data_IF_841765486974
#
_entry.id   IF_841765486974
#
_cell.length_a   1.000
_cell.length_b   1.000
_cell.length_c   1.000
_cell.angle_alpha   90.00
_cell.angle_beta   90.00
_cell.angle_gamma   90.00
#
_symmetry.space_group_name_H-M   'P 1'
#
loop_
_entity.id
_entity.type
_entity.pdbx_description
1 polymer ?
#
# COMPACT_ATOMS: atom_id res chain seq x y z
N UNK A 1 22.52 -26.64 5.30
CA UNK A 1 22.24 -25.68 6.48
C UNK A 1 22.44 -24.16 5.96
N UNK A 2 21.99 -23.55 5.76
CA UNK A 2 21.81 -21.87 5.94
C UNK A 2 22.74 -21.26 7.00
N UNK A 3 24.11 -21.12 6.89
CA UNK A 3 24.87 -20.64 8.08
C UNK A 3 23.72 -19.73 8.65
N UNK A 4 24.32 -19.49 10.18
CA UNK A 4 23.11 -18.23 11.12
C UNK A 4 23.41 -17.00 10.72
N UNK A 5 24.81 -16.60 10.46
CA UNK A 5 25.21 -15.32 10.05
C UNK A 5 24.76 -14.87 9.05
N UNK A 6 24.43 -15.96 7.40
CA UNK A 6 23.59 -15.42 6.36
C UNK A 6 21.94 -15.07 6.92
N UNK A 7 21.11 -15.82 7.88
CA UNK A 7 19.98 -15.49 8.21
C UNK A 7 19.97 -14.34 8.86
N UNK A 8 20.82 -13.75 9.41
CA UNK A 8 21.01 -12.70 10.37
C UNK A 8 21.13 -11.85 9.59
N UNK A 9 22.39 -11.63 8.54
CA UNK A 9 22.48 -10.71 7.80
C UNK A 9 21.31 -10.00 6.91
N UNK A 10 20.44 -11.07 6.42
CA UNK A 10 18.84 -11.30 5.79
C UNK A 10 18.07 -10.77 6.67
N UNK A 11 17.91 -11.16 7.73
CA UNK A 11 16.87 -9.97 8.59
C UNK A 11 17.44 -8.74 8.78
N UNK A 12 18.78 -8.34 9.15
CA UNK A 12 18.80 -6.91 9.09
C UNK A 12 18.82 -6.00 7.88
N UNK A 13 19.35 -6.82 6.54
CA UNK A 13 19.25 -5.79 5.45
C UNK A 13 18.30 -6.29 4.62
N UNK A 14 17.56 -7.16 4.94
CA UNK A 14 16.31 -7.72 3.58
C UNK A 14 15.08 -6.65 3.19
N UNK A 15 14.66 -5.99 4.72
CA UNK A 15 13.22 -5.78 4.34
C UNK A 15 13.56 -3.93 4.20
N UNK A 16 14.65 -3.85 3.85
CA UNK A 16 15.17 -2.39 3.45
C UNK A 16 16.26 -2.23 1.89
N UNK A 17 16.17 -3.49 1.47
CA UNK A 17 16.63 -3.75 0.23
C UNK A 17 15.83 -3.55 -0.95
N UNK A 18 15.47 -2.31 -1.15
CA UNK A 18 14.25 -1.82 -2.10
C UNK A 18 15.01 -2.07 -3.52
N UNK A 19 13.99 -2.21 -3.95
CA UNK A 19 14.43 -2.25 -5.95
C UNK A 19 13.19 -1.96 -6.74
N UNK A 20 12.98 -1.11 -7.80
CA UNK A 20 12.48 -0.95 -8.91
C UNK A 20 12.34 -1.70 -9.82
N UNK A 21 11.17 -2.62 -10.03
CA UNK A 21 10.75 -3.50 -11.06
C UNK A 21 10.16 -2.82 -11.92
N UNK A 22 10.33 -2.57 -13.48
CA UNK A 22 9.85 -1.70 -14.54
C UNK A 22 9.18 -2.90 -15.50
N UNK A 23 7.88 -2.81 -15.50
CA UNK A 23 7.55 -3.84 -16.18
C UNK A 23 6.28 -2.92 -17.48
N UNK A 24 6.30 -3.06 -18.61
CA UNK A 24 5.86 -1.86 -20.01
C UNK A 24 4.20 -2.66 -20.26
N UNK A 25 3.46 -2.77 -20.33
CA UNK A 25 2.11 -3.11 -20.66
C UNK A 25 1.54 -2.56 -21.81
N UNK A 26 0.80 -3.04 -22.91
CA UNK A 26 0.26 -2.44 -23.66
C UNK A 26 -1.03 -2.94 -24.05
N UNK A 27 -2.02 -2.30 -24.10
CA UNK A 27 -3.48 -2.59 -24.24
C UNK A 27 -4.01 -1.98 -25.61
N UNK A 28 -4.56 -2.95 -26.47
CA UNK A 28 -5.03 -2.13 -27.30
C UNK A 28 -6.39 -1.80 -27.64
N UNK A 29 -6.85 -1.57 -26.28
CA UNK A 29 -8.34 -0.68 -25.70
C UNK A 29 -7.58 0.30 -25.11
N UNK A 30 -6.62 0.50 -24.88
CA UNK A 30 -6.21 2.05 -23.57
C UNK A 30 -6.39 3.16 -24.79
N UNK A 31 -7.05 3.94 -23.94
CA UNK A 31 -7.45 5.56 -24.40
C UNK A 31 -5.50 6.29 -24.66
N UNK A 32 -5.81 6.95 -25.87
CA UNK A 32 -4.78 7.85 -26.52
C UNK A 32 -4.13 8.24 -24.81
N UNK A 33 -4.95 9.03 -24.60
CA UNK A 33 -4.20 10.09 -23.41
C UNK A 33 -3.75 9.29 -22.31
N UNK A 34 -3.92 7.69 -22.31
CA UNK A 34 -3.40 7.19 -21.08
C UNK A 34 -1.74 6.45 -21.72
N UNK A 35 -1.65 6.97 -22.84
CA UNK A 35 0.08 6.03 -23.39
C UNK A 35 1.00 7.11 -22.32
N UNK A 36 2.10 6.20 -21.82
CA UNK A 36 2.90 6.20 -21.38
C UNK A 36 2.82 6.77 -19.92
N UNK A 37 1.25 6.63 -18.87
CA UNK A 37 0.61 6.43 -18.23
C UNK A 37 1.67 5.86 -17.10
N UNK A 38 1.86 5.90 -15.94
CA UNK A 38 3.08 5.36 -15.22
C UNK A 38 2.05 4.87 -14.06
N UNK A 39 1.87 3.69 -13.66
CA UNK A 39 1.56 3.06 -12.19
C UNK A 39 2.83 2.58 -11.48
N UNK A 40 3.04 3.23 -10.45
CA UNK A 40 3.78 2.83 -9.32
C UNK A 40 2.45 2.14 -8.53
N UNK A 41 2.93 0.53 -7.98
CA UNK A 41 2.30 -0.49 -7.13
C UNK A 41 2.95 -0.74 -5.86
N UNK A 42 3.00 -0.76 -5.06
CA UNK A 42 3.51 -1.18 -3.79
C UNK A 42 2.56 -1.49 -2.58
N UNK A 43 2.91 -2.50 -2.29
CA UNK A 43 2.20 -3.66 -1.14
C UNK A 43 2.87 -3.97 0.23
N UNK A 44 2.50 -4.24 1.14
CA UNK A 44 3.23 -5.16 2.39
C UNK A 44 3.88 -3.99 3.07
N UNK A 45 3.28 -2.98 3.92
CA UNK A 45 4.70 -1.99 4.10
C UNK A 45 4.76 -2.52 5.67
N UNK A 46 4.13 -2.85 6.73
CA UNK A 46 3.53 -3.53 7.62
C UNK A 46 4.50 -2.50 8.49
N UNK A 47 4.06 -1.13 8.67
CA UNK A 47 4.76 -0.22 9.57
C UNK A 47 5.01 -0.44 10.94
N UNK A 48 4.48 -1.82 11.50
CA UNK A 48 4.97 -1.55 12.82
C UNK A 48 6.08 -2.27 12.86
N UNK A 49 6.94 -3.07 11.83
CA UNK A 49 8.02 -3.43 11.12
C UNK A 49 9.28 -2.63 11.20
N UNK A 50 8.93 -1.71 10.64
CA UNK A 50 9.55 -0.45 10.50
C UNK A 50 10.45 0.20 11.60
N UNK A 51 12.24 0.29 11.67
CA UNK A 51 12.80 0.55 12.94
C UNK A 51 13.94 1.63 12.54
N UNK A 52 13.66 2.27 11.13
CA UNK A 52 14.74 3.36 10.16
C UNK A 52 14.38 3.75 9.78
N UNK A 53 14.28 5.33 10.09
CA UNK A 53 13.44 6.50 9.08
C UNK A 53 14.21 6.70 7.66
N UNK A 54 15.66 6.82 7.88
CA UNK A 54 16.26 7.07 7.01
C UNK A 54 16.20 6.18 5.37
N UNK A 55 16.55 4.48 5.83
CA UNK A 55 15.91 4.09 5.06
C UNK A 55 15.01 3.81 3.98
N UNK A 56 13.79 4.79 5.24
CA UNK A 56 12.43 4.54 4.99
C UNK A 56 11.85 5.68 3.65
N UNK A 57 12.58 6.92 4.33
CA UNK A 57 12.78 7.70 3.49
C UNK A 57 13.17 7.52 1.80
N UNK A 58 14.74 6.70 2.05
CA UNK A 58 14.74 6.29 0.57
C UNK A 58 14.09 5.75 -0.22
N UNK A 59 13.40 4.82 0.14
CA UNK A 59 12.53 3.74 -0.24
C UNK A 59 11.16 5.22 -0.56
N UNK A 60 10.86 5.86 -0.08
CA UNK A 60 9.38 6.68 -0.22
C UNK A 60 10.58 7.55 -1.43
N UNK A 61 11.50 8.02 -1.36
CA UNK A 61 12.33 9.18 -2.56
C UNK A 61 12.22 8.09 -3.95
N UNK A 62 12.78 7.32 -3.93
CA UNK A 62 13.09 5.84 -4.71
C UNK A 62 11.85 5.85 -5.81
N UNK A 63 10.41 5.90 -4.92
CA UNK A 63 8.94 5.96 -5.51
C UNK A 63 8.57 6.85 -6.42
N UNK A 64 8.95 8.54 -5.18
CA UNK A 64 8.72 9.84 -6.07
C UNK A 64 9.22 10.41 -7.58
N UNK A 65 10.83 9.60 -7.34
CA UNK A 65 12.11 9.63 -8.72
C UNK A 65 10.83 8.97 -9.94
N UNK A 66 10.14 8.00 -9.71
CA UNK A 66 9.65 7.61 -10.46
C UNK A 66 8.48 8.50 -11.39
N UNK A 67 8.33 9.13 -10.81
CA UNK A 67 7.35 10.44 -11.35
C UNK A 67 6.13 9.43 -11.58
N UNK A 68 5.44 8.77 -10.94
CA UNK A 68 4.06 7.65 -10.94
C UNK A 68 2.67 8.77 -11.49
N UNK A 69 1.99 8.69 -12.34
CA UNK A 69 0.54 9.16 -12.21
C UNK A 69 0.44 8.96 -11.08
N UNK A 70 -0.03 7.48 -10.89
CA UNK A 70 -1.02 7.07 -9.79
C UNK A 70 -0.21 6.38 -9.00
N UNK A 71 -0.52 6.57 -7.49
CA UNK A 71 0.46 5.05 -6.73
C UNK A 71 -0.91 4.06 -6.27
N UNK A 72 -0.25 2.84 -6.73
CA UNK A 72 -1.44 2.08 -5.55
C UNK A 72 -1.11 0.82 -4.65
N UNK A 73 -1.54 1.15 -3.66
CA UNK A 73 -1.23 0.46 -2.49
C UNK A 73 -2.08 -0.59 -2.40
N UNK A 74 -1.65 -2.17 -2.35
CA UNK A 74 -2.26 -3.43 -2.10
C UNK A 74 -2.70 -4.33 -1.13
N UNK A 75 -2.70 -3.07 0.15
CA UNK A 75 -2.79 -3.67 1.11
C UNK A 75 -1.32 -3.87 2.56
N UNK A 76 -2.24 -4.41 3.51
CA UNK A 76 -1.04 -4.82 4.72
C UNK A 76 -0.27 -3.31 4.96
N UNK A 77 -0.74 -2.18 5.17
CA UNK A 77 -0.24 -1.45 5.83
C UNK A 77 0.57 -1.20 7.31
N UNK A 78 -0.25 -1.84 7.96
CA UNK A 78 -0.20 -2.71 9.26
C UNK A 78 0.28 -4.08 9.39
N UNK A 79 0.63 -4.43 10.60
CA UNK A 79 0.98 -5.21 10.82
C UNK A 79 -0.50 -6.14 11.84
N UNK A 80 -1.38 -5.39 12.95
CA UNK A 80 -2.87 -5.35 13.01
C UNK A 80 -3.02 -3.79 13.76
N UNK A 81 -2.09 -3.27 13.97
CA UNK A 81 -3.05 -1.48 14.50
C UNK A 81 -2.80 -0.38 14.37
N UNK A 82 -3.68 -0.08 13.68
CA UNK A 82 -3.74 1.59 12.93
C UNK A 82 -2.22 2.45 13.81
N UNK A 83 -2.20 2.46 14.75
CA UNK A 83 -1.24 2.92 15.43
C UNK A 83 0.29 3.50 14.79
N UNK A 84 0.59 2.28 14.30
CA UNK A 84 1.44 1.94 13.49
C UNK A 84 2.22 2.46 12.41
N UNK A 85 1.09 3.07 11.43
CA UNK A 85 1.74 4.20 10.92
C UNK A 85 1.99 5.74 11.35
N UNK A 86 1.76 5.70 12.42
CA UNK A 86 1.97 7.12 13.33
C UNK A 86 3.17 7.39 13.31
N UNK A 87 4.55 6.98 13.33
CA UNK A 87 5.76 7.01 13.59
C UNK A 87 5.72 7.36 12.03
N UNK A 88 5.05 7.28 10.59
CA UNK A 88 5.84 6.96 9.63
C UNK A 88 4.55 8.01 8.81
N UNK A 89 3.60 8.43 9.20
CA UNK A 89 2.39 9.28 8.57
C UNK A 89 3.13 10.16 7.58
N UNK A 90 3.67 11.06 7.96
CA UNK A 90 4.08 12.04 7.16
C UNK A 90 4.95 12.00 5.88
N UNK A 91 5.77 11.04 5.89
CA UNK A 91 6.82 10.22 5.27
C UNK A 91 5.82 9.15 4.36
N UNK A 92 5.10 8.65 4.54
CA UNK A 92 4.12 7.97 3.74
C UNK A 92 3.39 9.05 3.00
N UNK A 93 2.85 9.94 3.84
CA UNK A 93 1.86 10.99 3.02
C UNK A 93 2.86 12.07 1.86
N UNK A 94 3.88 11.91 1.73
CA UNK A 94 4.77 12.54 0.64
C UNK A 94 5.32 11.87 -0.41
N UNK A 95 4.18 10.68 -0.92
CA UNK A 95 4.20 10.03 -2.09
C UNK A 95 3.23 11.09 -2.83
N UNK A 96 3.79 11.17 -3.85
CA UNK A 96 3.55 12.15 -5.06
C UNK A 96 3.12 11.37 -5.90
N UNK A 97 1.42 11.68 -6.00
CA UNK A 97 0.81 11.39 -7.68
C UNK A 97 0.16 12.47 -7.88
N UNK A 98 -0.16 12.99 -9.52
CA UNK A 98 -0.78 14.02 -9.29
C UNK A 98 -2.09 13.74 -9.66
N UNK A 99 -3.02 12.16 -10.17
CA UNK A 99 -3.94 11.90 -10.87
C UNK A 99 -4.47 10.48 -9.02
N UNK A 100 -3.32 10.46 -8.19
CA UNK A 100 -4.09 10.23 -7.15
C UNK A 100 -3.05 9.34 -6.22
N UNK A 101 -3.44 8.64 -5.19
CA UNK A 101 -2.68 7.56 -4.55
C UNK A 101 -4.55 7.28 -4.12
N UNK A 102 -4.33 5.47 -4.37
CA UNK A 102 -5.12 4.39 -4.27
C UNK A 102 -4.66 3.76 -3.11
N UNK A 103 -5.88 2.88 -2.42
CA UNK A 103 -5.46 1.59 -1.39
C UNK A 103 -6.29 0.77 -1.42
N UNK A 104 -6.41 -0.23 -1.23
CA UNK A 104 -6.83 -1.63 -0.68
C UNK A 104 -7.10 -2.07 0.54
N UNK A 105 -7.38 -2.79 1.39
CA UNK A 105 -7.20 -3.79 2.33
C UNK A 105 -6.52 -4.72 2.43
N UNK A 106 -5.11 -5.20 2.80
CA UNK A 106 -4.75 -6.53 3.08
C UNK A 106 -5.26 -7.17 4.38
N UNK A 107 -4.80 -8.56 4.42
CA UNK A 107 -5.87 -9.74 5.54
C UNK A 107 -5.34 -8.76 6.73
N UNK A 108 -3.61 -8.43 7.17
CA UNK A 108 -3.03 -7.61 8.40
C UNK A 108 -3.82 -6.65 8.50
N UNK A 109 -4.43 -5.65 7.59
CA UNK A 109 -5.10 -4.10 7.85
C UNK A 109 -6.43 -4.78 8.73
N UNK A 110 -7.03 -5.44 8.43
CA UNK A 110 -8.44 -5.64 9.52
C UNK A 110 -7.81 -6.11 10.82
N UNK A 111 -6.56 -6.47 11.61
CA UNK A 111 -6.65 -6.76 12.93
C UNK A 111 -6.47 -8.29 13.05
N UNK A 112 -6.47 -8.94 12.28
CA UNK A 112 -7.18 -10.59 12.81
C UNK A 112 -6.33 -11.25 13.03
N UNK A 113 -5.22 -11.07 13.40
CA UNK A 113 -3.31 -11.55 13.95
C UNK A 113 -3.38 -11.22 15.29
N UNK A 114 -3.93 -10.25 15.87
CA UNK A 114 -3.76 -10.01 17.67
C UNK A 114 -5.12 -10.20 18.15
N UNK A 115 -4.90 -10.09 19.83
CA UNK A 115 -5.92 -9.84 20.67
C UNK A 115 -6.55 -8.56 20.64
N UNK A 116 -7.96 -8.74 21.37
CA UNK A 116 -8.61 -7.51 21.41
C UNK A 116 -9.61 -7.46 22.37
N UNK A 117 -9.62 -5.94 23.15
CA UNK A 117 -10.17 -6.65 24.62
C UNK A 117 -11.43 -6.45 24.12
N UNK A 118 -11.96 -6.01 22.85
CA UNK A 118 -13.16 -6.03 22.44
C UNK A 118 -13.67 -5.96 21.08
N UNK A 119 -15.01 -6.81 20.48
CA UNK A 119 -15.13 -6.79 18.92
C UNK A 119 -15.07 -5.02 18.42
N UNK A 120 -15.64 -4.04 19.24
CA UNK A 120 -15.50 -3.04 19.55
C UNK A 120 -14.01 -2.42 19.03
N UNK A 121 -13.66 -2.40 19.92
CA UNK A 121 -12.04 -1.90 19.63
C UNK A 121 -11.32 -2.18 18.65
N UNK A 122 -11.57 -3.90 17.92
CA UNK A 122 -11.30 -4.19 16.60
C UNK A 122 -12.02 -3.49 15.55
N UNK A 123 -13.09 -2.93 15.72
CA UNK A 123 -14.08 -2.26 14.34
C UNK A 123 -13.32 -1.19 14.64
N UNK A 124 -13.28 -0.35 15.85
CA UNK A 124 -12.21 1.10 15.90
C UNK A 124 -11.01 1.01 15.30
N UNK A 125 -10.57 0.18 15.36
CA UNK A 125 -9.03 0.28 14.83
C UNK A 125 -8.98 -0.08 13.12
N UNK A 126 -10.14 -0.27 12.57
CA UNK A 126 -10.12 -0.76 11.23
C UNK A 126 -10.26 0.69 10.89
N UNK A 127 -11.38 1.25 11.46
CA UNK A 127 -12.08 2.55 11.02
C UNK A 127 -10.91 3.74 11.42
N UNK A 128 -10.01 3.87 12.84
CA UNK A 128 -9.02 4.65 12.36
C UNK A 128 -8.08 4.21 11.26
N UNK A 129 -7.72 3.10 10.85
CA UNK A 129 -6.55 2.63 9.77
C UNK A 129 -7.14 3.45 8.07
N UNK A 130 -8.49 3.07 8.74
CA UNK A 130 -8.50 4.00 7.13
C UNK A 130 -8.69 5.23 7.02
N UNK A 131 -9.01 6.30 8.14
CA UNK A 131 -8.84 7.59 8.61
C UNK A 131 -7.66 7.95 8.39
N UNK A 132 -6.60 7.46 8.89
CA UNK A 132 -5.12 7.31 8.76
C UNK A 132 -5.11 7.64 7.50
N UNK A 133 -5.47 6.45 6.57
CA UNK A 133 -4.93 6.58 5.22
C UNK A 133 -5.51 7.46 4.08
N UNK A 134 -6.78 7.75 4.31
CA UNK A 134 -7.45 9.12 3.83
C UNK A 134 -6.26 10.58 4.59
N UNK A 135 -6.36 10.42 5.66
CA UNK A 135 -5.53 11.82 6.09
C UNK A 135 -4.03 11.78 5.40
N UNK A 136 -3.53 10.92 5.15
CA UNK A 136 -2.40 10.59 4.27
C UNK A 136 -2.16 10.80 2.76
N UNK A 137 -3.85 10.79 2.07
CA UNK A 137 -4.06 11.27 1.00
C UNK A 137 -4.25 10.26 0.05
N UNK A 138 -4.42 8.84 1.08
CA UNK A 138 -5.12 8.06 0.17
C UNK A 138 -6.58 7.69 -0.22
N UNK A 139 -6.93 7.16 -1.59
CA UNK A 139 -8.18 6.95 -1.66
C UNK A 139 -8.52 5.75 -1.46
N UNK A 140 -9.23 4.71 -0.40
CA UNK A 140 -9.40 3.62 0.13
C UNK A 140 -10.59 2.93 -0.67
N UNK A 141 -10.43 1.84 -1.23
CA UNK A 141 -11.44 1.60 -2.15
C UNK A 141 -12.15 0.05 -1.18
N UNK A 142 -13.01 -0.05 -0.77
CA UNK A 142 -13.50 -1.03 -0.66
C UNK A 142 -14.42 -1.52 -0.86
N UNK A 143 -14.59 -2.40 -2.01
CA UNK A 143 -15.36 -3.10 -2.89
C UNK A 143 -16.10 -1.69 -3.75
N UNK A 144 -15.14 -0.89 -4.38
CA UNK A 144 -15.48 0.11 -4.99
C UNK A 144 -14.67 0.75 -6.03
N UNK A 145 -15.25 2.01 -6.79
CA UNK A 145 -14.45 2.10 -7.93
C UNK A 145 -14.05 3.50 -8.07
N UNK A 146 -12.88 3.95 -8.43
CA UNK A 146 -13.02 5.10 -8.94
C UNK A 146 -12.75 5.73 -10.58
N UNK A 147 -12.83 6.68 -10.86
CA UNK A 147 -12.72 6.73 -12.30
C UNK A 147 -11.82 8.04 -12.18
N UNK A 148 -10.38 7.17 -13.03
CA UNK A 148 -9.39 8.13 -13.49
C UNK A 148 -9.45 8.76 -14.80
N UNK A 149 -9.33 10.14 -14.57
CA UNK A 149 -9.77 11.07 -15.67
C UNK A 149 -8.55 11.61 -16.55
N UNK A 150 -7.86 11.76 -17.40
CA UNK A 150 -6.78 12.44 -18.53
C UNK A 150 -7.90 13.37 -19.53
N UNK A 151 -7.75 14.31 -19.88
CA UNK A 151 -8.41 15.42 -20.28
C UNK A 151 -9.91 14.43 -20.71
N UNK A 152 -10.35 14.29 -22.10
CA UNK A 152 -11.12 13.95 -22.28
C UNK A 152 -11.82 11.78 -21.90
N UNK A 153 -10.58 11.45 -21.51
CA UNK A 153 -10.38 9.84 -21.74
C UNK A 153 -10.24 9.56 -20.23
N UNK A 154 -11.19 8.23 -19.99
CA UNK A 154 -11.69 7.80 -18.50
C UNK A 154 -11.09 6.63 -18.62
N UNK A 155 -10.24 5.81 -17.05
CA UNK A 155 -10.26 4.18 -17.30
C UNK A 155 -10.79 3.95 -15.32
N UNK A 156 -11.63 3.00 -15.46
CA UNK A 156 -11.72 2.74 -14.01
C UNK A 156 -11.05 1.78 -13.09
N UNK A 157 -10.84 2.45 -12.36
CA UNK A 157 -10.08 1.59 -11.16
C UNK A 157 -10.97 1.71 -10.08
N UNK A 158 -10.61 -0.48 -10.17
CA UNK A 158 -11.62 -1.43 -9.37
C UNK A 158 -10.91 -1.20 -7.75
N UNK A 159 -11.44 -1.40 -6.96
CA UNK A 159 -10.67 -1.73 -5.32
C UNK A 159 -12.01 -3.10 -4.57
N UNK A 160 -11.10 -3.93 -4.46
CA UNK A 160 -11.84 -4.78 -3.62
C UNK A 160 -11.12 -4.86 -2.49
N UNK A 161 -11.73 -5.44 -1.55
CA UNK A 161 -11.61 -6.05 -0.05
C UNK A 161 -10.85 -7.07 -0.33
N UNK A 162 -9.52 -7.91 0.51
CA UNK A 162 -9.02 -8.91 0.83
C UNK A 162 -9.99 -10.30 0.07
N UNK A 163 -9.04 -10.88 -0.84
CA UNK A 163 -9.76 -12.40 -1.36
C UNK A 163 -8.72 -12.88 -1.26
N UNK A 164 -8.81 -13.86 -0.42
CA UNK A 164 -7.62 -15.31 -0.37
C UNK A 164 -7.90 -16.53 0.32
N UNK A 165 -7.97 -17.63 -0.55
CA UNK A 165 -8.08 -19.23 0.42
C UNK A 165 -7.04 -19.22 1.71
N UNK A 166 -7.50 -19.01 2.47
CA UNK A 166 -7.01 -19.38 3.96
C UNK A 166 -6.64 -18.10 4.79
N UNK A 167 -6.84 -16.72 4.03
CA UNK A 167 -6.54 -15.59 4.64
C UNK A 167 -7.84 -14.61 5.08
N UNK A 168 -8.99 -15.35 6.18
CA UNK A 168 -10.12 -14.47 6.18
C UNK A 168 -10.65 -13.62 5.35
N UNK A 169 -11.60 -14.30 4.18
CA UNK A 169 -11.90 -13.57 2.81
C UNK A 169 -12.72 -12.48 3.69
N UNK A 170 -12.28 -11.13 3.20
CA UNK A 170 -13.81 -10.27 3.05
C UNK A 170 -14.44 -9.44 2.21
N UNK A 171 -13.73 -9.55 1.03
CA UNK A 171 -14.28 -9.77 -0.25
C UNK A 171 -15.55 -10.23 -0.60
N UNK A 172 -15.96 -9.72 -1.80
CA UNK A 172 -17.36 -10.47 -2.18
C UNK A 172 -17.17 -11.43 -3.67
#
# INVERSE_FOLDING_TARGET
SIPASALFLGMLRGKYNYKVIKHQLSFSRLPKDFNGFKIVHISDFHCGSFDNKEKLTYGIDLINKQKPDIVLFTGDMVNNIANEILPWKELISSLDAPHGKYAVLGNHDYGDYTTWDSDEDKVNNLKKLIALQKEMGFTVLTNAFEKIKINQSTIDLVGVENWGNGFKQKGD
#
